data_IF_453212744168
#
_entry.id   IF_453212744168
#
_cell.length_a   1.000
_cell.length_b   1.000
_cell.length_c   1.000
_cell.angle_alpha   90.00
_cell.angle_beta   90.00
_cell.angle_gamma   90.00
#
_symmetry.space_group_name_H-M   'P 1'
#
loop_
_entity.id
_entity.type
_entity.pdbx_description
1 polymer ?
#
# COMPACT_ATOMS: atom_id res chain seq x y z
N UNK A 1 23.19 -0.97 9.95
CA UNK A 1 22.56 0.03 11.27
C UNK A 1 20.90 0.01 11.62
N UNK A 2 19.70 0.48 10.98
CA UNK A 2 18.47 -0.03 11.08
C UNK A 2 17.93 -1.62 11.52
N UNK A 3 18.73 -2.56 10.37
CA UNK A 3 18.42 -3.72 11.10
C UNK A 3 18.99 -3.92 12.53
N UNK A 4 20.03 -3.55 12.63
CA UNK A 4 20.59 -3.68 13.94
C UNK A 4 19.88 -3.57 15.20
N UNK A 5 19.48 -2.17 14.97
CA UNK A 5 18.53 -1.37 16.14
C UNK A 5 17.32 -2.01 16.09
N UNK A 6 16.75 -2.71 15.32
CA UNK A 6 15.45 -3.52 14.92
C UNK A 6 15.92 -4.62 15.92
N UNK A 7 16.65 -5.50 15.78
CA UNK A 7 16.80 -6.62 16.49
C UNK A 7 17.63 -6.82 17.58
N UNK A 8 18.42 -5.56 18.07
CA UNK A 8 18.62 -5.39 19.41
C UNK A 8 17.77 -4.79 20.55
N UNK A 9 16.30 -4.51 19.53
CA UNK A 9 14.70 -4.08 20.28
C UNK A 9 14.08 -5.13 20.25
N UNK A 10 14.77 -6.17 19.96
CA UNK A 10 13.60 -7.87 19.12
C UNK A 10 12.31 -7.44 18.72
N UNK A 11 12.68 -5.97 17.93
CA UNK A 11 11.49 -5.78 16.91
C UNK A 11 11.57 -6.35 15.29
N UNK A 12 12.30 -7.17 14.67
CA UNK A 12 12.61 -7.50 13.95
C UNK A 12 10.67 -7.55 12.89
N UNK A 13 11.29 -7.55 11.67
CA UNK A 13 9.78 -7.52 10.58
C UNK A 13 9.71 -6.20 9.59
N UNK A 14 8.94 -6.20 9.08
CA UNK A 14 8.91 -5.11 7.70
C UNK A 14 9.27 -3.76 8.11
N UNK A 15 9.92 -3.02 7.25
CA UNK A 15 10.38 -1.62 8.09
C UNK A 15 10.69 -0.63 6.71
N UNK A 16 10.44 0.59 7.22
CA UNK A 16 10.85 1.52 6.38
C UNK A 16 11.73 2.57 7.22
N UNK A 17 13.41 2.69 6.68
CA UNK A 17 14.10 3.41 7.49
C UNK A 17 14.41 4.46 6.62
N UNK A 18 14.43 5.94 7.15
CA UNK A 18 14.75 6.96 6.32
C UNK A 18 15.96 7.61 7.61
N UNK A 19 16.93 7.69 7.20
CA UNK A 19 18.08 9.24 7.20
C UNK A 19 17.39 10.43 6.90
N UNK A 20 17.37 11.31 7.94
CA UNK A 20 17.46 12.73 7.75
C UNK A 20 18.04 14.03 8.25
N UNK A 21 18.81 14.43 8.23
CA UNK A 21 19.46 15.47 9.29
C UNK A 21 20.26 15.12 10.58
N UNK A 22 20.69 13.53 10.61
CA UNK A 22 21.39 12.82 11.42
C UNK A 22 20.53 12.18 12.39
N UNK A 23 19.42 12.16 12.15
CA UNK A 23 17.78 10.86 12.92
C UNK A 23 18.12 10.13 11.88
N UNK A 24 17.98 9.03 12.63
CA UNK A 24 17.39 8.02 11.60
C UNK A 24 16.07 7.56 12.29
N UNK A 25 14.97 7.60 11.18
CA UNK A 25 13.40 6.83 11.70
C UNK A 25 13.48 5.68 11.01
N UNK A 26 13.08 4.96 11.96
CA UNK A 26 12.54 3.38 11.37
C UNK A 26 11.18 3.74 11.92
N UNK A 27 9.85 3.13 10.77
CA UNK A 27 8.84 3.00 11.06
C UNK A 27 8.62 1.53 10.57
N UNK A 28 8.60 0.66 11.81
CA UNK A 28 8.13 -0.88 11.67
C UNK A 28 6.60 -1.13 11.78
N UNK A 29 6.22 -1.46 10.03
CA UNK A 29 4.66 -1.69 9.86
C UNK A 29 4.92 -2.99 10.06
N UNK A 30 4.02 -2.60 11.51
CA UNK A 30 3.35 -4.00 12.26
C UNK A 30 1.95 -3.73 12.22
N UNK A 31 1.21 -5.03 11.56
CA UNK A 31 -0.17 -4.72 10.79
C UNK A 31 -1.42 -4.09 12.04
N UNK A 32 -1.10 -4.05 13.08
CA UNK A 32 -2.16 -3.72 14.00
C UNK A 32 -1.86 -2.03 14.85
N UNK A 33 -0.59 -2.27 15.10
CA UNK A 33 0.19 -1.55 16.28
C UNK A 33 1.50 -0.83 15.49
N UNK A 34 1.74 0.16 14.50
CA UNK A 34 2.71 0.58 13.73
C UNK A 34 3.37 1.14 14.71
N UNK A 35 4.93 0.96 15.02
CA UNK A 35 5.80 1.94 15.73
C UNK A 35 6.73 2.29 15.34
N UNK A 36 7.10 3.68 15.48
CA UNK A 36 7.96 4.48 14.87
C UNK A 36 9.33 4.85 16.11
N UNK A 37 10.14 4.33 15.83
CA UNK A 37 11.44 4.22 16.00
C UNK A 37 12.29 5.62 16.08
N UNK A 38 12.79 6.63 16.45
CA UNK A 38 13.63 7.57 16.37
C UNK A 38 14.94 7.61 17.31
N UNK A 39 16.13 7.79 16.01
CA UNK A 39 17.34 7.26 16.71
C UNK A 39 18.12 8.61 16.09
N UNK A 40 18.35 9.61 17.26
CA UNK A 40 19.48 10.78 17.15
C UNK A 40 20.78 10.40 17.33
N UNK A 41 21.28 10.78 16.53
CA UNK A 41 23.17 10.19 15.88
C UNK A 41 23.90 11.71 16.87
N UNK A 42 23.45 12.50 17.13
CA UNK A 42 24.53 13.67 17.83
C UNK A 42 23.85 13.19 19.47
N UNK A 43 22.91 12.73 19.89
CA UNK A 43 22.39 12.64 21.05
C UNK A 43 22.80 11.58 21.58
N UNK A 44 22.71 10.86 21.32
CA UNK A 44 23.14 8.83 21.20
C UNK A 44 21.74 8.49 21.86
N UNK A 45 20.40 9.33 21.90
CA UNK A 45 18.94 9.07 21.97
C UNK A 45 18.42 8.19 21.27
N UNK A 46 17.49 7.06 22.12
CA UNK A 46 16.19 6.66 20.88
C UNK A 46 14.86 7.14 21.88
N UNK A 47 14.77 6.93 21.02
CA UNK A 47 12.99 7.08 20.79
C UNK A 47 12.28 6.53 19.94
N UNK A 48 11.00 5.61 21.16
CA UNK A 48 9.95 4.56 20.63
C UNK A 48 8.70 5.03 20.72
N UNK A 49 7.97 5.62 19.81
CA UNK A 49 6.57 5.79 19.89
C UNK A 49 5.99 4.80 19.43
N UNK A 50 4.52 4.24 19.71
CA UNK A 50 3.31 3.70 19.39
C UNK A 50 2.52 4.81 18.79
N UNK A 51 2.33 4.41 17.88
CA UNK A 51 1.03 5.19 16.81
C UNK A 51 -0.38 4.77 17.65
N UNK A 52 -0.86 5.57 16.52
CA UNK A 52 -2.18 5.80 17.14
C UNK A 52 -3.12 5.01 15.87
N UNK A 53 -3.84 4.27 16.42
CA UNK A 53 -4.71 3.38 15.47
C UNK A 53 -5.87 4.23 14.66
N UNK A 54 -5.32 4.89 13.72
CA UNK A 54 -6.64 5.47 13.08
C UNK A 54 -6.73 4.67 11.85
N UNK A 55 -8.19 4.51 11.79
CA UNK A 55 -8.67 3.96 10.62
C UNK A 55 -7.98 4.39 9.11
N UNK A 56 -8.11 6.08 8.82
CA UNK A 56 -7.40 6.03 7.40
C UNK A 56 -6.30 6.33 7.13
N UNK A 57 -4.85 5.98 8.33
CA UNK A 57 -3.80 6.09 8.40
C UNK A 57 -3.36 4.38 8.08
N UNK A 58 -4.26 3.80 8.86
CA UNK A 58 -4.33 2.48 8.76
C UNK A 58 -4.95 1.48 7.58
N UNK A 59 -5.43 1.91 6.78
CA UNK A 59 -6.15 1.98 5.38
C UNK A 59 -5.11 2.44 4.06
N UNK A 60 -4.51 3.46 4.54
CA UNK A 60 -3.58 3.56 3.63
C UNK A 60 -2.07 3.38 3.66
N UNK A 61 -1.64 2.88 4.98
CA UNK A 61 -0.65 2.34 4.77
C UNK A 61 -0.82 1.06 4.56
N UNK A 62 -1.80 -0.02 4.59
CA UNK A 62 -1.97 -1.17 3.78
C UNK A 62 -2.42 -1.62 2.29
N UNK A 63 -2.40 0.43 1.84
CA UNK A 63 -2.60 -0.11 0.39
C UNK A 63 -1.57 0.34 0.01
N UNK A 64 -0.74 1.15 0.81
CA UNK A 64 0.57 1.61 0.00
C UNK A 64 1.86 0.52 0.68
N UNK A 65 1.57 -0.45 1.64
CA UNK A 65 2.25 -1.71 1.61
C UNK A 65 3.28 -2.43 0.37
N UNK A 66 4.34 -2.53 0.57
CA UNK A 66 4.59 -3.05 -0.54
C UNK A 66 5.36 -4.49 -0.12
N UNK A 67 5.37 -5.74 -0.97
CA UNK A 67 5.66 -6.98 -0.46
C UNK A 67 7.19 -7.06 -1.05
N UNK A 68 7.70 -8.28 -0.79
CA UNK A 68 8.73 -8.49 -1.45
C UNK A 68 10.39 -7.88 -1.13
N UNK A 69 9.93 -6.92 -0.63
CA UNK A 69 11.25 -5.97 0.14
C UNK A 69 12.46 -6.46 0.90
N UNK A 70 11.41 -7.24 2.07
CA UNK A 70 12.22 -7.75 3.28
C UNK A 70 12.32 -9.24 2.79
N UNK A 71 12.94 -9.95 3.85
CA UNK A 71 13.17 -11.45 3.81
C UNK A 71 12.27 -12.16 4.85
N UNK A 72 10.46 -12.07 4.77
CA UNK A 72 9.40 -11.88 5.64
C UNK A 72 8.96 -12.96 5.20
N UNK A 73 8.21 -14.13 4.79
CA UNK A 73 7.35 -15.07 4.74
C UNK A 73 5.89 -14.37 4.65
N UNK A 74 5.39 -13.39 5.78
CA UNK A 74 4.65 -13.04 5.91
C UNK A 74 4.37 -11.54 4.65
N UNK A 75 5.54 -11.10 4.83
CA UNK A 75 5.71 -9.72 3.62
C UNK A 75 5.16 -10.65 1.64
N UNK A 76 5.81 -11.88 1.94
CA UNK A 76 5.50 -12.49 0.52
C UNK A 76 4.21 -13.26 0.09
N UNK A 77 3.96 -13.59 1.46
CA UNK A 77 2.37 -14.05 1.27
C UNK A 77 1.22 -12.85 1.12
N UNK A 78 1.88 -11.67 2.04
CA UNK A 78 1.13 -10.04 1.32
C UNK A 78 1.37 -9.86 -0.29
N UNK A 79 2.39 -9.73 -0.44
CA UNK A 79 2.47 -9.77 -1.74
C UNK A 79 1.90 -10.83 -2.75
N UNK A 80 1.84 -12.02 -2.16
CA UNK A 80 0.87 -12.72 -3.70
C UNK A 80 -0.51 -12.68 -3.71
N UNK A 81 -1.13 -12.57 -2.42
CA UNK A 81 -2.75 -12.25 -2.25
C UNK A 81 -2.75 -11.21 -2.98
N UNK A 82 -2.01 -9.80 -2.59
CA UNK A 82 -2.32 -8.82 -3.57
C UNK A 82 -2.33 -9.14 -4.75
N UNK A 83 -1.14 -9.59 -5.42
CA UNK A 83 -0.98 -10.22 -6.93
C UNK A 83 -2.57 -10.89 -7.37
N UNK A 84 -2.51 -12.00 -6.22
CA UNK A 84 -3.65 -12.59 -7.18
C UNK A 84 -5.31 -11.88 -7.25
N UNK A 85 -5.08 -10.98 -6.24
CA UNK A 85 -6.16 -9.86 -5.98
C UNK A 85 -6.62 -9.43 -7.40
N UNK A 86 -5.55 -8.36 -8.03
CA UNK A 86 -4.98 -8.12 -9.44
C UNK A 86 -5.90 -8.99 -10.27
N UNK A 87 -5.30 -10.19 -10.23
CA UNK A 87 -5.35 -11.35 -11.67
C UNK A 87 -6.83 -11.47 -11.67
N UNK A 88 -7.58 -11.79 -10.41
CA UNK A 88 -9.65 -11.54 -10.03
C UNK A 88 -9.71 -10.48 -10.45
N UNK A 89 -9.39 -9.02 -10.59
CA UNK A 89 -10.00 -8.24 -10.86
C UNK A 89 -9.45 -7.67 -12.53
N UNK A 90 -8.74 -8.52 -12.96
CA UNK A 90 -8.82 -8.15 -14.83
C UNK A 90 -9.36 -9.28 -14.85
N UNK A 91 -9.26 -10.38 -14.75
CA UNK A 91 -10.43 -11.56 -15.18
C UNK A 91 -12.00 -10.67 -14.91
N UNK A 92 -12.56 -10.54 -13.84
CA UNK A 92 -14.03 -9.82 -13.81
C UNK A 92 -14.04 -8.89 -14.73
N UNK A 93 -13.15 -7.45 -14.50
CA UNK A 93 -13.56 -6.46 -15.78
C UNK A 93 -13.44 -7.48 -16.91
N UNK A 94 -12.49 -8.09 -17.87
CA UNK A 94 -12.73 -8.43 -18.75
C UNK A 94 -14.04 -9.58 -18.82
N UNK A 95 -14.45 -10.15 -18.03
CA UNK A 95 -15.55 -10.70 -17.87
C UNK A 95 -16.69 -9.81 -18.45
N UNK A 96 -16.93 -8.99 -17.85
CA UNK A 96 -17.51 -8.13 -17.28
C UNK A 96 -17.80 -7.41 -19.23
N UNK A 97 -17.02 -6.85 -19.87
CA UNK A 97 -16.82 -6.39 -21.02
C UNK A 97 -17.22 -7.05 -21.89
N UNK A 98 -17.26 -8.83 -21.84
CA UNK A 98 -17.40 -9.63 -23.02
C UNK A 98 -19.12 -10.32 -22.57
N UNK A 99 -19.45 -9.73 -21.41
CA UNK A 99 -21.06 -10.01 -21.16
C UNK A 99 -21.54 -9.18 -21.70
N UNK A 100 -21.33 -7.94 -21.85
CA UNK A 100 -21.90 -6.51 -21.75
C UNK A 100 -21.83 -6.53 -23.80
N UNK A 101 -20.91 -6.90 -23.92
CA UNK A 101 -20.70 -7.10 -25.75
C UNK A 101 -21.32 -8.17 -26.14
N UNK A 102 -21.61 -9.46 -25.50
CA UNK A 102 -22.79 -10.39 -25.75
C UNK A 102 -24.23 -9.69 -25.97
N UNK A 103 -24.55 -9.16 -25.08
CA UNK A 103 -25.66 -8.91 -24.39
C UNK A 103 -26.29 -7.53 -25.33
N UNK A 104 -26.98 -8.00 -26.79
CA UNK A 104 -27.34 -6.70 -27.43
C UNK A 104 -28.25 -5.31 -26.65
N UNK A 105 -29.11 -5.82 -25.80
CA UNK A 105 -29.68 -5.22 -25.37
C UNK A 105 -29.37 -4.13 -24.67
N UNK A 106 -28.05 -3.88 -24.23
CA UNK A 106 -27.50 -3.35 -22.90
C UNK A 106 -26.22 -2.66 -23.63
N UNK A 107 -26.15 -2.99 -24.88
CA UNK A 107 -24.85 -2.08 -25.97
C UNK A 107 -25.13 -0.93 -25.66
N UNK A 108 -26.32 -0.31 -25.90
CA UNK A 108 -26.84 1.22 -25.94
C UNK A 108 -26.12 2.11 -24.62
N UNK A 109 -25.87 1.61 -23.26
CA UNK A 109 -26.02 1.50 -21.85
C UNK A 109 -24.69 1.96 -21.59
N UNK A 110 -24.02 0.52 -21.91
CA UNK A 110 -22.54 0.33 -22.03
C UNK A 110 -21.86 1.40 -22.73
N UNK A 111 -22.04 1.60 -24.14
CA UNK A 111 -21.40 3.17 -24.56
C UNK A 111 -21.50 4.49 -23.48
N UNK A 112 -22.90 4.57 -23.11
CA UNK A 112 -22.64 6.06 -22.68
C UNK A 112 -22.61 5.86 -21.55
N UNK A 113 -22.34 4.74 -20.93
CA UNK A 113 -21.03 4.77 -19.61
C UNK A 113 -19.77 4.92 -19.85
N UNK A 114 -19.23 4.29 -20.99
CA UNK A 114 -17.75 4.17 -21.35
C UNK A 114 -17.60 5.91 -21.87
N UNK A 115 -18.46 6.42 -22.41
CA UNK A 115 -18.03 7.97 -23.14
C UNK A 115 -17.95 8.69 -21.58
N UNK A 116 -19.03 8.91 -20.28
CA UNK A 116 -19.10 8.86 -19.73
C UNK A 116 -17.93 9.08 -18.52
N UNK A 117 -17.52 7.79 -18.25
CA UNK A 117 -16.36 7.34 -17.58
C UNK A 117 -15.09 8.26 -18.80
N UNK A 118 -15.20 7.99 -20.04
CA UNK A 118 -14.00 8.64 -20.70
C UNK A 118 -14.11 10.47 -20.51
N UNK A 119 -14.98 10.79 -20.66
CA UNK A 119 -14.93 12.50 -20.20
C UNK A 119 -14.68 12.92 -19.21
N UNK A 120 -15.57 11.92 -17.87
CA UNK A 120 -14.77 12.15 -16.51
C UNK A 120 -12.92 12.04 -16.49
N UNK A 121 -12.66 10.65 -16.90
CA UNK A 121 -11.47 10.87 -16.97
C UNK A 121 -10.63 12.11 -17.50
N UNK A 122 -10.83 12.71 -18.60
CA UNK A 122 -10.39 13.16 -19.57
C UNK A 122 -10.40 15.04 -18.67
N UNK A 123 -11.60 14.98 -18.36
CA UNK A 123 -11.75 16.09 -17.54
C UNK A 123 -11.07 16.57 -16.29
N UNK A 124 -10.85 15.67 -15.52
CA UNK A 124 -10.31 15.05 -14.27
C UNK A 124 -8.47 15.43 -14.63
N UNK A 125 -7.83 14.56 -16.01
CA UNK A 125 -6.48 14.97 -16.32
C UNK A 125 -6.42 15.92 -16.54
N UNK A 126 -7.29 16.47 -16.89
CA UNK A 126 -7.00 18.02 -17.29
C UNK A 126 -6.75 19.06 -16.66
N UNK A 127 -7.76 18.87 -15.05
CA UNK A 127 -7.16 20.27 -13.91
C UNK A 127 -6.16 20.10 -13.72
N UNK A 128 -5.80 18.38 -13.36
CA UNK A 128 -4.25 18.12 -13.13
C UNK A 128 -3.05 18.52 -13.56
#
# INVERSE_FOLDING_TARGET
>A
MALQILASLGMDGAHQATLREGRLVIQRNEAIRPVRITYTVAGNRLLVERQVLEGAAFLERMHRRRGFQHPYLLEDLWAFSVDLFIAVMLFWILSGLWMWWEMKATHRWGIVSLLAGAALFGLLAGVL
#
